data_IF_522824585855
#
_entry.id   IF_522824585855
#
_cell.length_a   1.000
_cell.length_b   1.000
_cell.length_c   1.000
_cell.angle_alpha   90.00
_cell.angle_beta   90.00
_cell.angle_gamma   90.00
#
_symmetry.space_group_name_H-M   'P 1'
#
loop_
_entity.id
_entity.type
_entity.pdbx_description
1 polymer ?
#
# COMPACT_ATOMS: atom_id res chain seq x y z
N UNK A 1 -8.65 0.61 -7.28
CA UNK A 1 -8.20 0.35 -9.25
C UNK A 1 -6.83 -0.24 -9.02
N UNK A 2 -6.00 1.22 -8.52
CA UNK A 2 -4.56 0.60 -8.67
C UNK A 2 -3.67 -0.20 -7.69
N UNK A 3 -4.82 -0.95 -6.63
CA UNK A 3 -4.39 -1.76 -5.84
C UNK A 3 -4.14 -3.41 -6.27
N UNK A 4 -5.54 -3.60 -7.27
CA UNK A 4 -5.97 -4.63 -8.02
C UNK A 4 -5.17 -4.68 -9.12
N UNK A 5 -4.41 -3.66 -9.70
CA UNK A 5 -2.99 -4.03 -10.58
C UNK A 5 -2.32 -4.33 -10.14
N UNK A 6 -1.80 -5.14 -8.79
CA UNK A 6 -0.79 -5.57 -8.19
C UNK A 6 0.29 -3.96 -8.32
N UNK A 7 -0.35 -3.19 -7.77
CA UNK A 7 0.77 -1.98 -7.47
C UNK A 7 1.82 -2.41 -6.54
N UNK A 8 0.99 -2.82 -5.40
CA UNK A 8 1.75 -3.26 -4.06
C UNK A 8 3.24 -3.88 -4.11
N UNK A 9 3.57 -4.51 -4.96
CA UNK A 9 4.71 -5.43 -5.14
C UNK A 9 5.79 -4.87 -5.46
N UNK A 10 5.22 -4.02 -6.73
CA UNK A 10 6.32 -2.75 -7.04
C UNK A 10 7.06 -2.00 -6.28
N UNK A 11 5.97 -1.37 -5.32
CA UNK A 11 5.69 -0.13 -4.52
C UNK A 11 7.29 -0.99 -3.43
N UNK A 12 7.06 -1.98 -2.69
CA UNK A 12 7.55 -2.64 -1.83
C UNK A 12 8.56 -3.02 -2.03
N UNK A 13 9.36 -3.64 -3.36
CA UNK A 13 10.46 -3.75 -4.16
C UNK A 13 11.19 -2.38 -3.87
N UNK A 14 10.44 -1.26 -4.13
CA UNK A 14 11.22 -0.09 -4.21
C UNK A 14 11.60 0.46 -2.84
N UNK A 15 10.70 -0.34 -2.01
CA UNK A 15 11.28 0.18 -0.73
C UNK A 15 13.04 -0.12 -0.70
N UNK A 16 13.69 -1.51 -1.07
CA UNK A 16 14.83 -2.00 -0.93
C UNK A 16 15.87 -1.13 -1.60
N UNK A 17 15.47 -0.16 -2.22
CA UNK A 17 16.57 0.87 -2.97
C UNK A 17 17.19 1.37 -2.59
N UNK A 18 18.58 2.02 -2.59
CA UNK A 18 19.17 2.38 -1.84
C UNK A 18 19.27 4.41 -2.15
N UNK A 19 17.91 4.77 -2.94
CA UNK A 19 17.80 5.98 -3.52
C UNK A 19 16.70 6.00 -2.68
N UNK A 20 16.95 7.24 -1.56
CA UNK A 20 16.06 7.90 -0.46
C UNK A 20 15.03 8.46 -1.44
N UNK A 21 14.95 9.09 -2.70
CA UNK A 21 13.90 10.08 -3.21
C UNK A 21 13.25 8.75 -3.65
N UNK A 22 13.07 7.26 -4.18
CA UNK A 22 12.77 6.61 -4.71
C UNK A 22 12.14 5.69 -3.24
N UNK A 23 12.44 5.78 -2.33
CA UNK A 23 11.95 5.17 -1.18
C UNK A 23 10.38 5.98 -0.59
N UNK A 24 10.70 7.18 -0.63
CA UNK A 24 10.05 8.36 -0.16
C UNK A 24 8.81 8.34 -0.86
N UNK A 25 8.85 8.18 -2.11
CA UNK A 25 7.59 7.90 -3.46
C UNK A 25 7.02 6.69 -3.34
N UNK A 26 7.59 5.71 -2.85
CA UNK A 26 6.84 4.13 -2.73
C UNK A 26 6.42 4.10 -0.98
N UNK A 27 6.56 4.74 -0.28
CA UNK A 27 6.15 5.29 1.27
C UNK A 27 5.30 6.13 1.04
N UNK A 28 5.13 7.15 0.25
CA UNK A 28 3.71 8.11 -0.17
C UNK A 28 2.93 7.24 -1.10
N UNK A 29 3.18 6.42 -1.69
CA UNK A 29 2.39 5.15 -2.66
C UNK A 29 1.28 4.56 -1.76
N UNK A 30 2.39 3.70 -0.63
CA UNK A 30 1.85 2.82 -0.15
C UNK A 30 0.97 3.63 1.53
N UNK A 31 1.41 5.16 1.51
CA UNK A 31 0.74 5.61 2.23
C UNK A 31 -1.07 5.96 2.03
N UNK A 32 -0.91 6.33 0.50
CA UNK A 32 -2.40 7.06 -0.60
C UNK A 32 -3.42 5.64 -0.16
N UNK A 33 -2.44 4.24 -0.59
CA UNK A 33 -3.12 2.76 -0.13
C UNK A 33 -3.81 2.92 1.03
N UNK A 34 -3.33 2.77 1.90
CA UNK A 34 -3.34 2.68 2.83
C UNK A 34 -4.73 3.46 3.76
N UNK A 35 -4.25 4.80 3.11
CA UNK A 35 -5.42 5.67 3.87
C UNK A 35 -6.87 5.75 2.91
N UNK A 36 -6.29 5.05 2.03
CA UNK A 36 -8.16 4.68 0.92
C UNK A 36 -8.71 3.36 1.68
N UNK A 37 -8.06 2.63 2.16
CA UNK A 37 -8.30 1.30 2.43
C UNK A 37 -8.90 1.19 4.05
N UNK A 38 -8.25 2.32 4.57
CA UNK A 38 -9.09 2.89 5.89
C UNK A 38 -10.47 3.61 5.73
N UNK A 39 -10.40 4.51 4.86
CA UNK A 39 -11.83 4.50 4.42
C UNK A 39 -12.85 3.81 3.58
N UNK A 40 -12.52 2.83 2.74
CA UNK A 40 -13.30 1.79 2.82
C UNK A 40 -13.43 0.86 4.29
N UNK A 41 -12.96 -0.12 4.51
CA UNK A 41 -13.20 -0.63 6.12
C UNK A 41 -13.69 0.53 6.94
N UNK A 42 -13.93 1.72 7.16
CA UNK A 42 -15.24 2.30 7.37
C UNK A 42 -16.59 2.29 7.02
N UNK A 43 -16.16 2.11 5.64
CA UNK A 43 -17.08 2.29 5.19
C UNK A 43 -17.78 0.11 4.91
N UNK A 44 -17.22 -0.32 4.83
CA UNK A 44 -17.73 -1.80 4.93
C UNK A 44 -17.71 -2.15 6.94
N UNK A 45 -18.00 -1.47 7.42
CA UNK A 45 -18.10 -1.67 9.00
C UNK A 45 -17.06 -2.81 9.55
N UNK A 46 -15.69 -3.23 8.40
CA UNK A 46 -14.93 -4.15 9.09
C UNK A 46 -13.76 -3.78 9.81
N UNK A 47 -13.57 -2.57 10.30
CA UNK A 47 -12.53 -2.05 10.63
C UNK A 47 -11.39 -2.08 10.26
N UNK A 48 -11.27 -3.06 9.23
CA UNK A 48 -9.39 -3.83 9.15
C UNK A 48 -9.28 -3.28 7.76
N UNK A 49 -7.97 -2.80 7.31
CA UNK A 49 -7.70 -2.18 6.26
C UNK A 49 -7.22 -3.27 5.01
N UNK A 50 -8.07 -3.65 4.33
CA UNK A 50 -7.62 -4.88 3.07
C UNK A 50 -6.52 -4.73 2.43
N UNK A 51 -6.15 -3.71 2.37
CA UNK A 51 -4.74 -3.31 1.93
C UNK A 51 -3.69 -3.58 2.73
N UNK A 52 -3.89 -3.72 3.94
CA UNK A 52 -2.79 -4.46 4.79
C UNK A 52 -2.47 -5.75 4.62
N UNK A 53 -3.54 -6.83 4.35
CA UNK A 53 -3.04 -7.45 4.12
C UNK A 53 -2.17 -8.43 2.82
N UNK A 54 -2.51 -7.28 2.13
CA UNK A 54 -2.03 -7.45 0.93
C UNK A 54 -0.31 -7.26 0.69
N UNK A 55 -0.36 -5.58 1.70
CA UNK A 55 0.80 -5.29 1.60
C UNK A 55 1.78 -6.75 2.49
N UNK A 56 1.63 -7.36 3.80
CA UNK A 56 1.99 -7.99 4.04
C UNK A 56 2.52 -9.52 3.28
N UNK A 57 1.46 -9.63 2.57
CA UNK A 57 2.22 -10.58 1.31
C UNK A 57 2.79 -10.69 0.47
N UNK A 58 2.88 -9.12 0.33
CA UNK A 58 3.73 -8.96 -0.89
C UNK A 58 5.26 -8.56 -0.43
N UNK A 59 5.57 -8.16 0.91
CA UNK A 59 6.65 -8.27 1.65
C UNK A 59 7.56 -9.36 2.11
#
# INVERSE_FOLDING_TARGET
YLVNLGCIKPLCDLLTVMDSKIVLVALNGLENILRLGEQEAKQNGSGLNPYCSLIEEAY
#
